data_IF_008632708287
#
_entry.id   IF_008632708287
#
_cell.length_a   1.000
_cell.length_b   1.000
_cell.length_c   1.000
_cell.angle_alpha   90.00
_cell.angle_beta   90.00
_cell.angle_gamma   90.00
#
_symmetry.space_group_name_H-M   'P 1'
#
loop_
_entity.id
_entity.type
_entity.pdbx_description
1 polymer ?
#
# COMPACT_ATOMS: atom_id res chain seq x y z
N UNK A 1 -1.30 -29.03 -6.67
CA UNK A 1 -0.30 -29.58 -5.44
C UNK A 1 1.19 -29.25 -5.86
N UNK A 2 1.74 -29.08 -5.17
CA UNK A 2 3.61 -29.28 -5.21
C UNK A 2 4.47 -30.13 -4.20
N UNK A 3 3.73 -30.49 -2.97
CA UNK A 3 3.84 -31.38 -2.32
C UNK A 3 2.99 -32.12 -1.34
N UNK A 4 3.16 -33.49 -0.90
CA UNK A 4 2.29 -34.47 -0.42
C UNK A 4 2.28 -34.31 1.04
N UNK A 5 1.39 -33.72 1.37
CA UNK A 5 1.16 -33.74 3.04
C UNK A 5 1.35 -35.06 3.93
N UNK A 6 1.19 -36.08 3.78
CA UNK A 6 0.84 -37.69 3.91
C UNK A 6 2.44 -38.14 3.86
N UNK A 7 3.13 -37.64 2.99
CA UNK A 7 4.56 -38.43 2.60
C UNK A 7 5.63 -37.52 2.89
N UNK A 8 5.29 -35.77 3.60
CA UNK A 8 6.30 -34.61 3.42
C UNK A 8 7.29 -34.93 3.04
N UNK A 9 6.75 -34.73 1.56
CA UNK A 9 7.79 -34.69 0.69
C UNK A 9 6.93 -33.84 -0.75
N UNK A 10 8.12 -33.15 -1.96
CA UNK A 10 7.69 -32.72 -2.80
C UNK A 10 7.36 -33.63 -3.85
N UNK A 11 6.43 -33.48 -4.97
CA UNK A 11 5.56 -34.17 -5.58
C UNK A 11 6.73 -34.31 -6.98
N UNK A 12 7.03 -35.56 -7.41
CA UNK A 12 7.70 -35.81 -8.74
C UNK A 12 7.34 -35.24 -9.90
N UNK A 13 8.05 -33.89 -11.10
CA UNK A 13 7.30 -33.36 -11.78
C UNK A 13 7.76 -34.54 -13.30
N UNK A 14 8.40 -35.56 -13.05
CA UNK A 14 9.88 -36.03 -14.21
C UNK A 14 9.36 -37.54 -14.12
N UNK A 15 9.05 -38.07 -15.33
CA UNK A 15 9.31 -39.59 -14.99
C UNK A 15 10.46 -39.79 -14.84
N UNK A 16 10.74 -41.17 -13.57
CA UNK A 16 12.43 -41.23 -13.49
C UNK A 16 13.36 -41.85 -14.75
N UNK A 17 12.64 -42.21 -16.17
CA UNK A 17 13.26 -43.45 -16.97
C UNK A 17 13.02 -42.64 -17.46
N UNK A 18 12.30 -41.78 -18.47
CA UNK A 18 12.63 -40.85 -19.85
C UNK A 18 12.44 -39.05 -19.66
N UNK A 19 13.02 -39.24 -18.24
CA UNK A 19 12.54 -37.54 -17.82
C UNK A 19 11.56 -36.50 -18.27
N UNK A 20 10.86 -37.06 -18.86
CA UNK A 20 9.22 -35.94 -19.45
C UNK A 20 8.48 -36.09 -18.47
N UNK A 21 8.21 -34.35 -18.83
CA UNK A 21 6.87 -33.94 -17.80
C UNK A 21 5.86 -34.87 -17.48
N UNK A 22 5.02 -35.06 -16.82
CA UNK A 22 4.21 -35.26 -16.43
C UNK A 22 2.89 -34.45 -16.94
N UNK A 23 1.78 -34.64 -17.77
CA UNK A 23 0.41 -34.20 -18.36
C UNK A 23 1.19 -32.94 -19.00
N UNK A 24 2.04 -32.76 -19.72
CA UNK A 24 2.59 -31.72 -20.12
C UNK A 24 1.69 -31.60 -21.53
N UNK A 25 1.09 -32.45 -22.15
CA UNK A 25 0.33 -32.45 -22.99
C UNK A 25 -0.94 -32.80 -23.08
N UNK A 26 -1.89 -32.38 -23.28
CA UNK A 26 -3.56 -32.77 -23.16
C UNK A 26 -3.27 -34.12 -23.51
N UNK A 27 -3.85 -35.40 -22.93
CA UNK A 27 -3.88 -36.91 -23.61
C UNK A 27 -4.79 -36.93 -24.35
N UNK A 28 -4.97 -37.31 -25.27
CA UNK A 28 -5.40 -37.87 -26.48
C UNK A 28 -6.84 -37.97 -25.97
N UNK A 29 -8.19 -37.52 -26.37
CA UNK A 29 -9.98 -38.39 -25.55
C UNK A 29 -9.79 -40.12 -25.89
N UNK A 30 -8.69 -40.23 -27.05
CA UNK A 30 -9.14 -41.65 -26.95
C UNK A 30 -8.17 -42.84 -26.49
N UNK A 31 -7.48 -41.99 -25.42
CA UNK A 31 -6.74 -43.02 -24.30
C UNK A 31 -6.51 -42.07 -23.24
N UNK A 32 -7.09 -43.12 -22.07
CA UNK A 32 -7.09 -42.74 -20.49
C UNK A 32 -5.44 -43.66 -20.31
N UNK A 33 -4.37 -42.71 -19.69
CA UNK A 33 -3.28 -42.65 -19.26
C UNK A 33 -3.80 -44.27 -18.29
N UNK A 34 -2.70 -44.75 -17.84
CA UNK A 34 -3.03 -46.16 -16.76
C UNK A 34 -2.66 -44.95 -15.38
N UNK A 35 -3.50 -44.83 -14.30
CA UNK A 35 -2.39 -44.19 -13.55
C UNK A 35 -1.28 -44.73 -12.94
N UNK A 36 -0.68 -44.03 -11.97
CA UNK A 36 0.84 -44.61 -11.61
C UNK A 36 1.69 -44.76 -12.87
N UNK A 37 1.62 -44.87 -14.11
CA UNK A 37 2.52 -45.33 -15.10
C UNK A 37 2.58 -43.39 -16.07
N UNK A 38 4.04 -44.10 -16.37
CA UNK A 38 4.27 -42.77 -17.51
C UNK A 38 3.67 -43.24 -18.61
N UNK A 39 2.89 -41.91 -19.32
CA UNK A 39 1.91 -42.06 -20.78
C UNK A 39 3.16 -40.77 -21.73
N UNK A 40 4.50 -40.69 -21.43
CA UNK A 40 4.87 -40.01 -22.49
C UNK A 40 5.17 -40.98 -23.80
N UNK A 41 5.04 -40.58 -24.58
CA UNK A 41 5.12 -40.90 -26.15
C UNK A 41 6.86 -41.23 -26.21
N UNK A 42 7.63 -42.22 -26.18
CA UNK A 42 9.08 -42.42 -27.02
C UNK A 42 9.52 -42.04 -28.41
N UNK A 43 10.38 -41.26 -28.28
CA UNK A 43 11.05 -40.32 -30.05
C UNK A 43 10.99 -41.80 -30.56
N UNK A 44 10.66 -41.60 -31.66
CA UNK A 44 11.27 -42.54 -32.86
C UNK A 44 10.06 -43.91 -33.23
N UNK A 45 8.88 -43.77 -31.96
CA UNK A 45 7.90 -44.51 -32.93
C UNK A 45 6.88 -43.73 -33.81
N UNK A 46 7.04 -44.50 -35.12
CA UNK A 46 6.32 -43.62 -35.97
C UNK A 46 5.21 -44.86 -35.98
N UNK A 47 3.69 -44.87 -36.29
CA UNK A 47 2.86 -45.02 -36.48
C UNK A 47 1.43 -45.52 -35.85
N UNK A 48 0.73 -46.57 -35.75
CA UNK A 48 -0.22 -47.12 -35.09
C UNK A 48 -0.25 -47.89 -33.79
N UNK A 49 1.09 -48.13 -33.90
CA UNK A 49 1.56 -48.74 -32.54
C UNK A 49 2.50 -47.24 -31.60
N UNK A 50 1.64 -46.43 -30.82
CA UNK A 50 2.92 -45.95 -30.23
C UNK A 50 3.09 -46.21 -29.09
N UNK A 51 4.71 -46.69 -28.95
CA UNK A 51 4.94 -47.28 -27.80
C UNK A 51 4.96 -45.69 -26.56
N UNK A 52 4.43 -46.20 -25.58
CA UNK A 52 4.42 -45.38 -23.86
C UNK A 52 5.93 -45.68 -23.35
N UNK A 53 6.53 -45.28 -22.55
CA UNK A 53 7.82 -45.09 -21.48
C UNK A 53 6.88 -46.38 -20.49
N UNK A 54 5.54 -46.24 -20.06
CA UNK A 54 5.43 -47.60 -19.09
C UNK A 54 5.84 -47.31 -17.77
N UNK A 55 6.49 -46.73 -17.28
CA UNK A 55 7.62 -46.43 -16.25
C UNK A 55 6.69 -46.23 -14.92
N UNK A 56 7.24 -46.87 -13.82
CA UNK A 56 5.74 -46.70 -12.70
C UNK A 56 6.27 -45.27 -11.83
N UNK A 57 5.49 -44.64 -11.81
CA UNK A 57 6.13 -42.73 -11.15
C UNK A 57 6.73 -43.41 -9.69
N UNK A 58 5.54 -44.51 -9.34
CA UNK A 58 5.92 -44.35 -7.89
C UNK A 58 7.13 -44.43 -7.45
N UNK A 59 8.10 -44.83 -7.95
CA UNK A 59 10.11 -45.13 -7.94
C UNK A 59 10.56 -43.78 -8.07
N UNK A 60 10.15 -42.80 -8.38
CA UNK A 60 10.51 -41.39 -8.97
C UNK A 60 10.80 -40.97 -7.80
N UNK A 61 12.19 -40.45 -7.46
CA UNK A 61 12.74 -39.68 -6.19
C UNK A 61 12.20 -38.60 -6.15
N UNK A 62 12.14 -38.64 -5.05
CA UNK A 62 11.30 -36.96 -4.13
C UNK A 62 11.64 -36.73 -3.51
N UNK A 63 12.03 -35.69 -3.11
CA UNK A 63 12.47 -34.40 -1.47
C UNK A 63 11.73 -34.76 -0.86
N UNK A 64 12.08 -35.40 0.49
CA UNK A 64 11.83 -35.36 1.55
C UNK A 64 11.59 -33.96 2.47
N UNK A 65 10.82 -33.57 2.99
CA UNK A 65 10.48 -31.99 3.61
C UNK A 65 10.22 -32.06 5.65
N UNK A 66 10.88 -31.43 6.02
CA UNK A 66 10.75 -31.91 7.59
C UNK A 66 8.98 -31.51 8.02
N UNK A 67 8.85 -32.07 8.74
CA UNK A 67 6.83 -32.15 8.85
C UNK A 67 6.62 -30.61 8.89
N UNK A 68 7.52 -29.42 9.90
CA UNK A 68 7.18 -28.12 9.74
C UNK A 68 7.70 -27.70 9.13
N UNK A 69 7.85 -28.03 7.97
CA UNK A 69 8.55 -27.15 6.12
C UNK A 69 7.26 -26.25 5.78
N UNK A 70 8.22 -24.78 5.65
CA UNK A 70 6.71 -24.04 5.03
C UNK A 70 6.18 -24.36 4.12
N UNK A 71 7.01 -24.95 2.58
CA UNK A 71 6.06 -25.96 2.04
C UNK A 71 5.39 -26.50 2.31
N UNK A 72 4.98 -27.36 3.25
CA UNK A 72 3.91 -28.03 3.44
C UNK A 72 2.92 -27.17 4.33
N UNK A 73 3.68 -26.56 5.18
CA UNK A 73 2.27 -25.38 5.71
C UNK A 73 1.55 -24.57 4.77
N UNK A 74 1.79 -24.24 3.80
CA UNK A 74 1.61 -23.96 2.60
C UNK A 74 0.66 -24.79 1.50
N UNK A 75 0.78 -26.12 1.60
CA UNK A 75 0.18 -26.49 1.06
C UNK A 75 -0.93 -27.04 1.53
N UNK A 76 -0.90 -26.73 2.99
CA UNK A 76 -2.29 -27.13 3.98
C UNK A 76 -2.75 -26.21 3.63
N UNK A 77 -2.31 -24.72 3.64
CA UNK A 77 -3.46 -23.71 3.90
C UNK A 77 -4.29 -23.83 2.66
N UNK A 78 -3.67 -24.07 0.99
CA UNK A 78 -3.91 -24.60 0.18
C UNK A 78 -5.42 -25.52 0.11
N UNK A 79 -4.84 -26.70 0.43
CA UNK A 79 -5.82 -27.70 0.81
C UNK A 79 -6.94 -27.44 1.65
N UNK A 80 -6.45 -26.94 2.53
CA UNK A 80 -8.23 -26.28 3.64
C UNK A 80 -8.93 -25.03 2.93
N UNK A 81 -8.11 -24.27 2.11
CA UNK A 81 -9.26 -23.32 1.35
C UNK A 81 -9.62 -24.25 0.14
N UNK A 82 -8.96 -24.90 -0.65
CA UNK A 82 -10.36 -25.98 -1.49
C UNK A 82 -10.66 -26.71 -0.76
N UNK A 83 -11.04 -27.26 0.03
CA UNK A 83 -11.81 -28.04 0.96
C UNK A 83 -13.22 -27.08 1.26
N UNK A 84 -12.60 -26.27 1.87
CA UNK A 84 -14.35 -24.90 2.51
C UNK A 84 -14.31 -24.04 1.19
N UNK A 85 -13.61 -24.05 0.52
CA UNK A 85 -14.27 -23.13 -1.31
C UNK A 85 -13.36 -21.46 -0.56
N UNK A 86 -12.68 -21.41 0.52
CA UNK A 86 -12.80 -19.97 1.77
C UNK A 86 -11.62 -20.19 1.93
N UNK A 87 -10.64 -18.87 1.80
CA UNK A 87 -9.57 -18.44 2.82
C UNK A 87 -9.78 -17.96 4.37
N UNK A 88 -9.41 -18.16 5.16
CA UNK A 88 -9.75 -17.67 6.42
C UNK A 88 -8.97 -17.50 7.61
N UNK A 89 -7.52 -18.09 7.05
CA UNK A 89 -6.26 -18.22 7.76
C UNK A 89 -5.33 -16.69 7.62
N UNK A 90 -4.44 -16.31 8.23
CA UNK A 90 -3.75 -15.24 7.97
C UNK A 90 -4.29 -13.96 7.31
N UNK A 91 -3.64 -13.31 6.49
CA UNK A 91 -4.25 -11.69 6.19
C UNK A 91 -5.50 -12.22 5.99
N UNK A 92 -6.25 -12.88 5.69
CA UNK A 92 -7.95 -13.41 5.16
C UNK A 92 -8.46 -13.38 6.27
N UNK A 93 -8.12 -13.50 7.74
CA UNK A 93 -8.54 -13.60 9.29
C UNK A 93 -9.58 -12.67 9.46
N UNK A 94 -9.58 -11.47 9.28
CA UNK A 94 -11.05 -10.84 9.23
C UNK A 94 -11.66 -10.20 8.31
N UNK A 95 -11.25 -10.89 6.90
CA UNK A 95 -12.02 -10.56 5.55
C UNK A 95 -11.85 -12.08 4.87
N UNK A 96 -12.66 -13.14 5.18
CA UNK A 96 -12.71 -14.33 4.33
C UNK A 96 -12.73 -13.79 3.02
N UNK A 97 -11.93 -14.87 2.22
CA UNK A 97 -11.57 -14.35 0.74
C UNK A 97 -12.24 -15.85 0.12
N UNK A 98 -12.69 -15.58 -1.06
CA UNK A 98 -12.85 -17.24 -2.00
C UNK A 98 -11.64 -17.39 -2.39
N UNK A 99 -11.46 -19.05 -2.62
CA UNK A 99 -10.41 -19.53 -2.99
C UNK A 99 -9.76 -19.05 -4.31
N UNK A 100 -9.99 -18.80 -5.57
CA UNK A 100 -9.36 -17.88 -6.47
C UNK A 100 -8.86 -16.70 -6.18
N UNK A 101 -9.25 -16.30 -4.84
CA UNK A 101 -8.41 -15.22 -4.61
C UNK A 101 -7.38 -15.29 -3.79
N UNK A 102 -7.07 -16.05 -3.16
CA UNK A 102 -6.18 -17.33 -2.40
C UNK A 102 -4.96 -17.46 -3.84
N UNK A 103 -5.88 -17.94 -4.73
CA UNK A 103 -4.83 -18.30 -6.10
C UNK A 103 -3.84 -17.62 -6.57
N UNK A 104 -5.09 -16.52 -6.83
CA UNK A 104 -4.70 -15.33 -7.12
C UNK A 104 -3.45 -14.56 -6.53
N UNK A 105 -3.86 -14.71 -5.67
CA UNK A 105 -2.46 -13.71 -3.95
C UNK A 105 -1.26 -14.57 -4.45
N UNK A 106 -1.38 -15.46 -4.30
CA UNK A 106 -0.24 -17.28 -4.22
C UNK A 106 0.59 -16.87 -5.54
N UNK A 107 -0.38 -16.84 -6.87
CA UNK A 107 0.04 -16.48 -7.97
C UNK A 107 1.14 -15.55 -8.50
N UNK A 108 0.45 -14.27 -7.79
CA UNK A 108 0.79 -12.61 -7.86
C UNK A 108 2.54 -13.04 -7.34
N UNK A 109 2.03 -13.18 -5.60
CA UNK A 109 3.39 -13.41 -5.34
C UNK A 109 4.40 -14.06 -5.49
N UNK A 110 4.25 -15.06 -5.83
CA UNK A 110 4.97 -16.47 -6.23
C UNK A 110 5.60 -16.37 -7.96
N UNK A 111 4.84 -15.70 -8.86
CA UNK A 111 5.03 -14.92 -9.71
C UNK A 111 6.07 -13.89 -10.04
N UNK A 112 6.22 -13.32 -9.19
CA UNK A 112 6.81 -11.44 -8.47
C UNK A 112 8.73 -12.62 -7.88
N UNK A 113 8.12 -13.50 -7.02
CA UNK A 113 9.42 -14.16 -6.21
C UNK A 113 10.39 -14.62 -7.34
N UNK A 114 9.69 -15.99 -8.27
CA UNK A 114 10.37 -16.44 -9.39
C UNK A 114 11.14 -15.64 -10.56
N UNK A 115 10.63 -14.51 -10.42
CA UNK A 115 11.02 -13.06 -11.74
C UNK A 115 12.23 -13.01 -11.15
N UNK A 116 11.92 -12.90 -9.56
CA UNK A 116 13.46 -11.75 -9.28
C UNK A 116 13.65 -12.49 -7.77
N UNK A 117 14.27 -13.97 -8.02
CA UNK A 117 14.56 -15.01 -6.73
C UNK A 117 15.54 -14.15 -6.30
N UNK A 118 15.55 -13.88 -4.87
CA UNK A 118 16.59 -13.18 -3.99
C UNK A 118 16.70 -14.59 -2.64
N UNK A 119 18.38 -15.55 -3.61
CA UNK A 119 18.39 -17.00 -2.92
C UNK A 119 18.35 -16.81 -1.42
N UNK A 120 18.73 -16.06 -1.11
CA UNK A 120 19.56 -15.83 0.94
C UNK A 120 18.08 -15.84 1.70
N UNK A 121 17.13 -14.82 1.14
CA UNK A 121 15.41 -14.88 1.46
C UNK A 121 15.07 -16.40 1.35
N UNK A 122 15.19 -16.93 0.01
CA UNK A 122 15.16 -18.55 -0.17
C UNK A 122 15.20 -19.76 0.82
N UNK A 123 16.63 -19.22 1.08
CA UNK A 123 17.19 -20.62 2.08
C UNK A 123 16.76 -20.29 3.22
N UNK A 124 16.97 -18.80 3.62
CA UNK A 124 16.15 -18.58 4.95
C UNK A 124 14.51 -19.16 5.35
N UNK A 125 13.87 -19.11 4.03
CA UNK A 125 12.22 -19.74 4.34
C UNK A 125 12.16 -21.07 3.95
N UNK A 126 13.46 -21.64 3.17
CA UNK A 126 13.21 -23.33 2.76
C UNK A 126 14.16 -24.09 3.78
N UNK A 127 15.17 -24.47 2.48
CA UNK A 127 16.62 -25.09 2.89
C UNK A 127 17.92 -25.00 2.05
N UNK A 128 18.76 -25.15 2.56
CA UNK A 128 19.69 -25.31 1.35
C UNK A 128 19.65 -26.12 0.10
N UNK A 129 19.20 -27.84 0.74
CA UNK A 129 18.65 -28.73 -0.25
C UNK A 129 17.24 -28.36 -1.44
N UNK A 130 16.57 -27.64 -1.08
CA UNK A 130 15.56 -27.63 -1.67
C UNK A 130 15.98 -26.54 -2.83
N UNK A 131 16.44 -25.61 -2.17
CA UNK A 131 17.24 -24.02 -3.25
C UNK A 131 17.88 -24.68 -3.92
N UNK A 132 18.91 -25.68 -3.63
CA UNK A 132 19.84 -26.31 -4.74
C UNK A 132 19.10 -27.15 -5.62
N UNK A 133 18.36 -28.04 -5.52
CA UNK A 133 17.04 -28.57 -6.15
C UNK A 133 16.59 -27.03 -7.23
N UNK A 134 16.12 -26.71 -6.70
CA UNK A 134 15.85 -25.08 -7.51
C UNK A 134 16.61 -24.85 -8.57
N UNK A 135 17.94 -24.50 -7.97
CA UNK A 135 18.84 -24.30 -9.15
C UNK A 135 19.37 -25.26 -10.07
N UNK A 136 19.04 -26.39 -9.97
CA UNK A 136 19.13 -27.44 -10.68
C UNK A 136 18.51 -27.45 -12.05
N UNK A 137 17.06 -27.33 -11.31
CA UNK A 137 16.11 -27.34 -12.41
C UNK A 137 15.80 -26.15 -12.83
N UNK A 138 15.96 -25.03 -12.80
CA UNK A 138 16.05 -23.65 -13.20
C UNK A 138 17.28 -23.63 -14.64
N UNK A 139 18.42 -24.55 -14.10
CA UNK A 139 19.89 -24.87 -15.41
C UNK A 139 19.00 -25.81 -16.85
N UNK A 140 17.84 -26.53 -16.17
CA UNK A 140 17.60 -27.68 -17.28
C UNK A 140 16.52 -26.54 -17.86
N UNK A 141 15.70 -26.07 -17.62
CA UNK A 141 15.02 -25.09 -17.74
C UNK A 141 15.54 -23.67 -18.70
N UNK A 142 16.90 -23.45 -18.94
CA UNK A 142 17.02 -21.96 -19.83
C UNK A 142 17.36 -22.40 -21.71
N UNK A 143 16.92 -23.78 -21.87
CA UNK A 143 17.35 -24.31 -23.11
C UNK A 143 15.78 -23.77 -24.39
N UNK A 144 14.61 -23.91 -23.59
CA UNK A 144 13.37 -23.33 -24.14
C UNK A 144 12.95 -21.97 -23.99
N UNK A 145 13.02 -21.60 -25.53
CA UNK A 145 12.28 -20.13 -26.17
C UNK A 145 11.12 -20.42 -25.57
N UNK A 146 10.29 -19.20 -25.24
CA UNK A 146 9.49 -18.68 -25.21
C UNK A 146 8.08 -18.60 -24.19
N UNK A 147 8.33 -17.57 -23.74
CA UNK A 147 6.89 -17.02 -22.71
C UNK A 147 7.29 -17.73 -21.01
N UNK A 148 6.67 -16.93 -19.77
CA UNK A 148 6.75 -17.03 -18.84
C UNK A 148 5.46 -17.74 -18.81
N UNK A 149 5.42 -18.90 -18.79
CA UNK A 149 5.21 -20.52 -18.52
C UNK A 149 5.61 -20.31 -16.93
N UNK A 150 5.09 -20.52 -15.89
CA UNK A 150 5.38 -20.77 -14.70
C UNK A 150 6.23 -22.05 -15.17
N UNK A 151 7.70 -21.60 -14.19
CA UNK A 151 8.36 -22.83 -14.16
C UNK A 151 7.19 -24.25 -13.70
N UNK A 152 6.96 -25.05 -14.46
CA UNK A 152 6.42 -26.25 -14.09
C UNK A 152 6.49 -27.58 -13.02
N UNK A 153 7.81 -27.16 -12.38
CA UNK A 153 8.48 -27.71 -11.87
C UNK A 153 7.60 -27.79 -9.90
N UNK A 154 7.64 -28.71 -9.26
CA UNK A 154 6.86 -28.91 -7.57
C UNK A 154 8.01 -28.00 -7.08
N UNK A 155 9.50 -28.37 -7.22
CA UNK A 155 10.50 -27.49 -6.28
C UNK A 155 9.66 -26.29 -7.04
N UNK A 156 9.87 -25.49 -7.40
CA UNK A 156 9.77 -23.85 -8.43
C UNK A 156 8.43 -23.43 -7.50
N UNK A 157 7.19 -24.54 -7.82
CA UNK A 157 6.59 -24.03 -7.44
C UNK A 157 5.80 -24.35 -5.91
N UNK A 158 6.87 -25.01 -4.69
CA UNK A 158 6.92 -25.25 -3.70
C UNK A 158 7.28 -24.05 -3.15
N UNK A 159 8.50 -23.33 -3.50
CA UNK A 159 9.46 -22.40 -2.97
C UNK A 159 8.30 -21.07 -3.52
N UNK A 160 7.68 -21.22 -4.30
CA UNK A 160 7.34 -19.82 -4.70
C UNK A 160 5.71 -19.50 -4.01
N UNK A 161 5.18 -20.81 -3.78
CA UNK A 161 4.28 -20.67 -2.58
C UNK A 161 4.73 -21.14 -1.47
N UNK A 162 5.89 -21.41 -1.27
CA UNK A 162 6.36 -21.28 0.57
C UNK A 162 6.54 -19.88 1.06
N UNK A 163 7.35 -18.77 -0.08
CA UNK A 163 7.33 -17.63 0.39
C UNK A 163 6.34 -16.55 0.42
N UNK A 164 5.39 -16.60 -0.57
CA UNK A 164 4.01 -16.12 -0.81
C UNK A 164 3.29 -16.75 0.66
N UNK A 165 3.54 -17.65 0.52
CA UNK A 165 2.16 -18.08 1.57
C UNK A 165 2.86 -17.41 3.54
N UNK A 166 3.93 -17.56 3.23
CA UNK A 166 4.56 -17.01 4.51
C UNK A 166 4.46 -15.69 4.68
N UNK A 167 4.02 -14.79 3.61
CA UNK A 167 3.38 -13.23 3.59
C UNK A 167 2.04 -13.52 4.15
N UNK A 168 1.41 -14.45 3.34
CA UNK A 168 -0.12 -14.48 3.15
C UNK A 168 -0.69 -15.23 4.80
N UNK A 169 0.45 -15.91 4.98
CA UNK A 169 -0.28 -16.97 6.76
C UNK A 169 0.48 -15.76 8.15
N UNK A 170 0.75 -14.48 7.44
CA UNK A 170 1.19 -13.45 8.44
C UNK A 170 -0.30 -13.22 9.59
N UNK A 171 -0.56 -12.99 10.51
CA UNK A 171 -1.69 -12.78 11.61
C UNK A 171 -2.35 -11.60 11.21
N UNK A 172 -1.53 -10.22 10.52
CA UNK A 172 -2.13 -9.06 9.66
C UNK A 172 -1.43 -8.21 9.15
N UNK A 173 -2.23 -7.59 8.57
CA UNK A 173 -1.40 -6.46 7.31
C UNK A 173 -0.24 -5.87 7.56
N UNK A 174 0.18 -5.45 8.52
CA UNK A 174 1.35 -5.15 9.23
C UNK A 174 2.76 -5.84 9.13
N UNK A 175 1.99 -7.41 9.96
CA UNK A 175 3.39 -8.44 9.83
C UNK A 175 3.33 -8.98 8.63
N UNK A 176 2.57 -8.77 7.97
CA UNK A 176 2.72 -9.10 6.41
C UNK A 176 3.40 -8.21 5.34
N UNK A 177 3.35 -7.09 5.86
CA UNK A 177 4.17 -6.19 4.95
C UNK A 177 5.82 -5.84 5.36
N UNK A 178 5.67 -6.43 6.49
CA UNK A 178 7.00 -6.57 7.15
C UNK A 178 7.89 -7.67 6.42
N UNK A 179 7.35 -8.80 6.28
CA UNK A 179 6.95 -10.13 5.89
C UNK A 179 7.69 -9.68 4.31
N UNK A 180 6.97 -8.97 3.32
CA UNK A 180 7.38 -8.73 2.14
C UNK A 180 8.37 -7.49 2.06
N UNK A 181 8.75 -6.71 2.69
CA UNK A 181 9.75 -5.51 2.71
C UNK A 181 10.65 -5.83 1.68
N UNK A 182 11.54 -7.25 1.96
CA UNK A 182 12.83 -7.38 1.27
C UNK A 182 12.20 -7.93 -0.13
N UNK A 183 11.37 -8.37 -0.51
CA UNK A 183 10.70 -8.02 -2.30
C UNK A 183 10.87 -6.98 -2.67
N UNK A 184 9.87 -6.10 -2.25
CA UNK A 184 10.55 -4.58 -2.59
C UNK A 184 11.91 -3.85 -2.72
N UNK A 185 12.10 -4.24 -1.32
CA UNK A 185 13.98 -3.76 -1.56
C UNK A 185 14.20 -4.31 -2.54
N UNK A 186 14.83 -5.33 -2.76
CA UNK A 186 15.36 -6.43 -4.17
C UNK A 186 14.86 -5.66 -5.08
N UNK A 187 13.68 -5.48 -5.68
CA UNK A 187 13.21 -5.28 -7.18
C UNK A 187 13.54 -3.78 -7.36
N UNK A 188 13.68 -2.47 -6.20
CA UNK A 188 14.44 -1.58 -6.38
C UNK A 188 15.48 -1.62 -6.52
N UNK A 189 16.34 -2.41 -5.76
CA UNK A 189 18.21 -2.41 -5.81
C UNK A 189 18.29 -2.71 -7.77
N UNK A 190 17.43 -3.80 -7.74
CA UNK A 190 17.15 -4.00 -9.45
C UNK A 190 16.83 -3.24 -10.12
N UNK A 191 16.66 -2.05 -10.52
CA UNK A 191 16.44 -0.87 -11.03
C UNK A 191 14.64 -1.29 -11.41
N UNK A 192 14.03 -1.74 -10.15
CA UNK A 192 12.58 -2.05 -11.21
C UNK A 192 11.86 -0.93 -10.30
N UNK A 193 10.91 -0.13 -11.05
CA UNK A 193 9.88 0.73 -10.45
C UNK A 193 9.06 0.24 -9.68
N UNK A 194 9.04 0.66 -8.58
CA UNK A 194 7.60 -0.20 -7.20
C UNK A 194 7.07 1.03 -7.16
N UNK A 195 5.71 1.21 -7.01
CA UNK A 195 4.88 2.99 -7.12
C UNK A 195 3.77 2.32 -6.65
N UNK A 196 3.25 3.61 -6.07
CA UNK A 196 2.09 3.16 -5.75
C UNK A 196 0.83 2.97 -7.16
N UNK A 197 1.37 3.86 -8.22
CA UNK A 197 1.38 3.54 -9.17
C UNK A 197 0.76 2.17 -10.26
N UNK A 198 2.09 1.30 -9.69
CA UNK A 198 2.47 -0.20 -10.18
C UNK A 198 2.25 -1.23 -8.77
N UNK A 199 1.21 -0.97 -8.14
CA UNK A 199 0.79 -1.68 -6.83
C UNK A 199 -0.70 -2.59 -7.97
N UNK A 200 -0.56 -3.66 -8.03
CA UNK A 200 -1.15 -4.69 -8.39
C UNK A 200 -0.24 -5.52 -9.52
N UNK A 201 0.46 -6.14 -8.46
CA UNK A 201 1.19 -7.42 -8.92
C UNK A 201 0.33 -8.46 -9.11
N UNK A 202 -0.66 -8.58 -10.58
CA UNK A 202 -1.24 -9.63 -10.32
C UNK A 202 -2.21 -9.15 -10.99
N UNK A 203 -3.29 -9.66 -11.75
CA UNK A 203 -4.52 -9.17 -12.04
C UNK A 203 -5.79 -9.67 -11.19
N UNK A 204 -6.90 -9.55 -10.65
CA UNK A 204 -7.30 -10.43 -9.70
C UNK A 204 -7.05 -10.58 -8.23
N UNK A 205 -6.05 -9.86 -7.71
CA UNK A 205 -5.74 -9.78 -6.45
C UNK A 205 -6.45 -9.16 -4.96
N UNK A 206 -7.06 -9.96 -4.17
CA UNK A 206 -7.30 -9.42 -3.01
C UNK A 206 -7.64 -7.85 -2.59
N UNK A 207 -8.40 -7.50 -2.24
CA UNK A 207 -8.46 -6.58 -1.21
C UNK A 207 -7.18 -6.59 0.29
N UNK A 208 -6.93 -7.92 0.63
CA UNK A 208 -6.28 -8.37 1.53
C UNK A 208 -4.73 -7.71 0.89
N UNK A 209 -4.35 -8.73 -0.04
CA UNK A 209 -3.14 -8.54 -0.41
C UNK A 209 -2.66 -7.09 -1.21
N UNK A 210 -3.55 -6.65 -1.35
CA UNK A 210 -3.35 -5.10 -1.94
C UNK A 210 -3.23 -4.23 -0.70
N UNK A 211 -3.61 -4.60 0.32
CA UNK A 211 -3.05 -3.69 1.27
C UNK A 211 -2.07 -3.86 1.85
N UNK A 212 -1.85 -5.22 1.83
CA UNK A 212 -0.62 -5.90 2.32
C UNK A 212 0.55 -4.71 1.39
N UNK A 213 1.05 -4.92 0.01
CA UNK A 213 1.32 -3.92 -0.67
C UNK A 213 1.63 -2.63 -0.37
N UNK A 214 0.74 -2.09 0.00
CA UNK A 214 0.28 -0.59 0.23
C UNK A 214 1.00 -0.29 1.47
N UNK A 215 1.27 -1.28 2.42
CA UNK A 215 1.58 -1.02 3.82
C UNK A 215 3.52 -1.57 3.59
N UNK A 216 3.50 -2.53 2.91
CA UNK A 216 5.27 -2.51 2.41
C UNK A 216 6.17 -1.46 1.71
N UNK A 217 4.84 -0.81 0.92
CA UNK A 217 5.69 0.60 0.12
C UNK A 217 5.55 1.69 0.64
N UNK A 218 5.03 1.69 1.99
CA UNK A 218 4.92 3.07 3.08
C UNK A 218 6.17 3.54 3.16
N UNK A 219 7.27 3.17 2.99
CA UNK A 219 8.03 4.10 3.33
C UNK A 219 8.82 4.68 1.98
N UNK A 220 8.41 3.80 1.10
CA UNK A 220 9.17 4.22 -0.43
C UNK A 220 7.89 5.43 -1.37
N UNK A 221 7.23 5.57 -0.23
CA UNK A 221 5.92 7.08 -1.05
C UNK A 221 6.13 8.11 -0.47
N UNK A 222 5.99 8.90 -1.34
CA UNK A 222 6.14 10.69 -0.75
C UNK A 222 4.81 10.65 0.50
N UNK A 223 4.92 11.44 1.23
CA UNK A 223 4.09 11.77 2.16
C UNK A 223 2.33 12.19 1.15
N UNK A 224 2.46 12.89 0.72
CA UNK A 224 1.05 13.09 -0.53
C UNK A 224 0.64 11.57 -0.58
N UNK A 225 1.52 10.66 -0.98
CA UNK A 225 1.03 9.29 -1.80
C UNK A 225 0.51 8.54 -0.68
N UNK A 226 1.37 8.93 0.60
CA UNK A 226 0.72 8.07 1.79
C UNK A 226 -0.85 8.16 2.36
N UNK A 227 -0.78 9.50 2.68
CA UNK A 227 -2.21 10.04 2.70
C UNK A 227 -3.12 9.53 1.66
N UNK A 228 -2.69 9.57 0.48
CA UNK A 228 -4.32 9.25 -0.67
C UNK A 228 -4.36 8.18 -0.49
N UNK A 229 -3.54 6.97 -0.24
CA UNK A 229 -3.17 5.47 -0.04
C UNK A 229 -4.01 5.07 1.05
N UNK A 230 -3.84 6.01 2.20
CA UNK A 230 -4.03 5.75 4.01
C UNK A 230 -3.02 4.54 4.77
N UNK A 231 -1.52 5.00 4.43
CA UNK A 231 -1.15 4.01 4.37
C UNK A 231 -0.86 3.67 6.21
N UNK A 232 -1.13 4.64 6.87
CA UNK A 232 -1.12 4.83 8.19
C UNK A 232 -2.32 4.20 9.34
N UNK A 233 -3.32 3.95 8.26
CA UNK A 233 -4.28 3.06 8.58
C UNK A 233 -4.47 2.01 9.19
N UNK A 234 -5.15 0.92 10.00
CA UNK A 234 -5.21 -0.54 10.21
C UNK A 234 -4.88 -1.34 8.52
N UNK A 235 -5.96 -1.13 7.72
CA UNK A 235 -6.16 -0.98 6.22
C UNK A 235 -6.05 -0.10 5.37
N UNK A 236 -4.66 0.29 4.65
CA UNK A 236 -4.50 1.07 3.61
C UNK A 236 -5.24 0.31 2.34
N UNK A 237 -5.89 1.50 1.77
CA UNK A 237 -6.49 1.68 0.70
C UNK A 237 -6.31 2.40 -0.66
N UNK A 238 -6.73 2.02 -1.77
CA UNK A 238 -6.78 2.45 -2.50
C UNK A 238 -7.75 3.89 -2.97
N UNK A 239 -7.22 5.37 -3.50
CA UNK A 239 -7.71 6.47 -2.72
C UNK A 239 -9.30 6.38 -3.99
N UNK A 240 -10.44 6.82 -3.20
CA UNK A 240 -11.83 7.08 -4.24
C UNK A 240 -11.88 8.42 -4.66
N UNK A 241 -12.71 8.57 -5.64
CA UNK A 241 -12.86 10.14 -6.31
C UNK A 241 -13.69 10.82 -5.72
N UNK A 242 -14.36 10.53 -4.49
CA UNK A 242 -15.10 11.65 -4.27
C UNK A 242 -15.15 12.09 -3.26
N UNK A 243 -14.53 12.01 -2.15
CA UNK A 243 -14.23 12.22 -0.92
C UNK A 243 -13.96 14.09 -0.92
N UNK A 244 -12.41 14.17 -1.96
CA UNK A 244 -11.70 15.76 -1.29
C UNK A 244 -12.69 16.90 -1.36
N UNK A 245 -13.80 17.13 -2.41
CA UNK A 245 -14.06 18.83 -2.44
C UNK A 245 -15.42 18.92 -0.89
N UNK A 246 -16.20 17.86 -0.88
CA UNK A 246 -16.68 17.65 -0.09
C UNK A 246 -16.16 18.01 1.43
N UNK A 247 -15.22 17.33 1.97
CA UNK A 247 -13.99 17.48 2.88
C UNK A 247 -13.79 18.51 3.14
N UNK A 248 -13.15 19.48 1.83
CA UNK A 248 -12.76 20.87 1.72
C UNK A 248 -14.05 21.95 2.10
N UNK A 249 -14.84 21.41 1.78
CA UNK A 249 -16.19 22.51 2.17
C UNK A 249 -16.53 22.40 4.00
N UNK A 250 -16.01 21.13 4.46
CA UNK A 250 -16.27 21.63 6.22
C UNK A 250 -14.94 21.54 6.45
N UNK A 251 -13.77 22.20 6.06
CA UNK A 251 -12.46 22.59 6.18
C UNK A 251 -12.31 23.78 6.35
N UNK A 252 -11.88 24.83 7.44
CA UNK A 252 -10.97 25.79 7.23
C UNK A 252 -9.68 25.75 6.85
N UNK A 253 -9.48 26.76 6.16
CA UNK A 253 -7.75 26.80 5.35
C UNK A 253 -6.16 26.58 6.10
N UNK A 254 -6.91 27.43 7.84
CA UNK A 254 -5.97 26.58 8.72
C UNK A 254 -6.38 25.90 9.56
N UNK A 255 -5.83 24.52 9.65
CA UNK A 255 -6.59 23.81 10.47
C UNK A 255 -6.70 24.15 12.32
N UNK A 256 -7.19 23.79 12.35
CA UNK A 256 -7.84 24.35 14.11
C UNK A 256 -6.47 24.25 14.61
N UNK A 257 -6.13 25.19 15.63
CA UNK A 257 -4.97 25.37 16.38
C UNK A 257 -4.69 24.17 17.40
N UNK A 258 -5.68 23.46 17.94
CA UNK A 258 -6.13 22.45 19.12
C UNK A 258 -5.49 21.01 18.50
N UNK A 259 -5.62 20.95 17.03
CA UNK A 259 -4.86 19.87 16.40
C UNK A 259 -4.07 19.73 16.14
N UNK A 260 -3.40 21.02 15.99
CA UNK A 260 -1.69 21.33 15.52
C UNK A 260 -0.66 21.60 16.69
N UNK A 261 -1.71 21.59 17.90
CA UNK A 261 -0.82 22.58 18.85
C UNK A 261 1.39 21.26 19.48
N UNK A 262 0.74 20.24 19.17
CA UNK A 262 1.65 18.71 19.36
C UNK A 262 2.90 19.05 17.82
N UNK A 263 2.13 19.36 16.78
CA UNK A 263 2.87 19.03 15.30
C UNK A 263 4.20 20.06 15.68
N UNK A 264 5.57 20.10 16.31
CA UNK A 264 6.66 20.87 16.24
C UNK A 264 7.19 20.56 14.82
N UNK A 265 7.66 21.30 14.15
CA UNK A 265 8.39 21.61 12.67
C UNK A 265 9.58 22.74 12.68
N UNK A 266 10.76 22.64 12.84
CA UNK A 266 11.80 23.55 13.60
C UNK A 266 11.71 24.62 11.97
N UNK A 267 11.69 25.87 11.87
CA UNK A 267 12.13 26.61 10.74
C UNK A 267 11.07 26.85 9.73
N UNK A 268 9.68 26.28 10.41
CA UNK A 268 8.39 26.64 9.72
C UNK A 268 7.43 27.38 10.74
N UNK A 269 6.81 28.22 9.87
CA UNK A 269 5.55 28.96 10.93
C UNK A 269 4.53 28.11 11.39
N UNK A 270 3.39 28.25 12.43
CA UNK A 270 2.76 27.63 13.16
C UNK A 270 1.21 27.73 11.88
N UNK A 271 1.63 29.45 11.52
CA UNK A 271 0.11 29.15 10.55
C UNK A 271 0.47 28.23 8.58
N UNK A 272 2.06 28.00 8.58
CA UNK A 272 2.39 27.05 7.37
C UNK A 272 1.86 25.75 7.66
N UNK A 273 2.61 25.65 8.91
CA UNK A 273 2.12 23.89 9.30
C UNK A 273 0.42 23.74 9.49
N UNK A 274 -0.27 24.58 9.91
CA UNK A 274 -1.96 24.55 10.12
C UNK A 274 -2.60 24.33 8.68
N UNK A 275 -1.85 25.25 7.78
CA UNK A 275 -2.12 25.37 6.28
C UNK A 275 -1.76 24.02 5.82
N UNK A 276 -0.65 23.56 6.17
CA UNK A 276 -0.47 22.29 5.80
C UNK A 276 -0.91 20.64 5.29
N UNK A 277 -1.68 20.76 7.03
CA UNK A 277 -1.95 20.18 7.38
C UNK A 277 -3.95 19.94 6.92
N UNK A 278 -4.08 21.05 6.87
CA UNK A 278 -5.71 21.48 6.12
C UNK A 278 -5.34 20.63 4.37
N UNK A 279 -4.17 20.59 4.56
CA UNK A 279 -4.57 19.81 2.80
C UNK A 279 -4.20 18.65 2.73
N UNK A 280 -3.44 18.10 3.65
CA UNK A 280 -3.34 16.97 4.21
C UNK A 280 -4.45 16.09 4.47
N UNK A 281 -5.25 16.76 5.14
CA UNK A 281 -6.44 16.33 5.47
C UNK A 281 -7.48 16.09 4.34
N UNK A 282 -7.32 16.82 3.18
CA UNK A 282 -8.51 17.02 2.24
C UNK A 282 -7.64 15.83 1.17
N UNK A 283 -6.40 15.16 1.20
CA UNK A 283 -5.59 14.58 0.07
C UNK A 283 -6.15 12.64 0.78
N UNK A 284 -5.81 12.84 2.08
CA UNK A 284 -6.76 11.30 2.47
C UNK A 284 -7.41 10.83 1.56
N UNK A 285 -7.35 9.77 1.42
CA UNK A 285 -8.06 8.52 0.66
C UNK A 285 -8.50 8.90 -0.95
N UNK A 286 -8.34 10.59 -1.65
CA UNK A 286 -8.51 10.67 -2.46
C UNK A 286 -7.40 10.87 -3.71
N UNK A 287 -7.78 11.16 -5.17
CA UNK A 287 -6.90 10.78 -6.05
C UNK A 287 -6.79 12.47 -6.68
N UNK A 288 -7.19 13.79 -5.92
CA UNK A 288 -6.60 15.03 -6.31
C UNK A 288 -5.10 14.85 -6.15
N UNK A 289 -4.61 16.52 -6.95
CA UNK A 289 -3.08 16.57 -6.87
C UNK A 289 -3.14 17.68 -5.67
N UNK A 290 -1.78 17.75 -5.20
CA UNK A 290 -1.73 18.67 -4.24
C UNK A 290 -1.96 19.94 -4.23
N UNK A 291 -2.04 20.29 -5.63
CA UNK A 291 -2.18 21.63 -6.03
C UNK A 291 -3.99 22.08 -6.10
N UNK A 292 -4.87 20.96 -6.74
CA UNK A 292 -6.14 20.66 -6.24
C UNK A 292 -6.59 21.21 -5.51
N UNK A 293 -6.06 20.16 -4.16
CA UNK A 293 -6.12 19.89 -2.62
C UNK A 293 -6.00 21.51 -2.21
N UNK A 294 -5.16 22.08 -2.16
CA UNK A 294 -5.03 23.66 -1.90
C UNK A 294 -6.04 24.53 -2.23
N UNK A 295 -6.16 24.40 -3.94
CA UNK A 295 -7.03 24.93 -4.67
C UNK A 295 -8.08 24.95 -3.57
N UNK A 296 -8.97 23.96 -3.96
CA UNK A 296 -10.34 23.37 -2.76
C UNK A 296 -10.11 24.29 -1.89
N UNK A 297 -9.32 24.42 -0.70
CA UNK A 297 -9.30 25.05 0.05
C UNK A 297 -8.96 26.44 0.63
N UNK A 298 -8.57 27.13 -0.79
CA UNK A 298 -7.91 28.74 -0.74
C UNK A 298 -6.58 28.93 -0.03
N UNK A 299 -6.21 27.47 -0.35
CA UNK A 299 -4.33 28.08 0.73
C UNK A 299 -3.90 29.01 0.00
N UNK A 300 -3.63 30.06 1.19
CA UNK A 300 -2.20 30.78 0.81
C UNK A 300 -1.01 30.72 0.05
N UNK A 301 -0.86 29.36 0.62
CA UNK A 301 0.53 28.69 0.74
C UNK A 301 0.28 27.64 -0.66
N UNK A 302 1.35 28.14 -1.60
CA UNK A 302 1.72 27.46 -2.81
C UNK A 302 2.06 25.64 -2.72
N UNK A 303 1.62 24.88 -3.40
CA UNK A 303 1.46 23.32 -3.52
C UNK A 303 2.89 22.84 -3.32
N UNK A 304 4.06 23.43 -3.80
CA UNK A 304 5.59 23.62 -3.67
C UNK A 304 5.63 23.76 -2.05
N UNK A 305 4.92 24.76 -1.26
CA UNK A 305 5.33 24.87 0.11
C UNK A 305 4.98 23.81 0.50
N UNK A 306 3.94 24.16 0.58
CA UNK A 306 3.12 22.53 1.50
C UNK A 306 3.48 21.15 1.15
N UNK A 307 4.09 20.86 0.06
CA UNK A 307 4.76 19.89 0.01
C UNK A 307 5.95 19.78 0.86
N UNK A 308 7.05 21.07 1.21
CA UNK A 308 8.10 21.07 1.32
C UNK A 308 7.95 21.25 3.64
N UNK A 309 6.70 21.30 3.59
CA UNK A 309 6.32 21.53 5.41
C UNK A 309 5.73 19.91 5.23
N UNK A 310 5.09 19.48 4.40
CA UNK A 310 4.22 17.72 4.49
C UNK A 310 5.60 16.84 4.91
N UNK A 311 6.72 17.16 3.86
CA UNK A 311 7.96 16.34 3.91
C UNK A 311 8.60 16.36 5.47
N UNK A 312 8.29 18.08 6.11
CA UNK A 312 9.13 18.03 7.28
C UNK A 312 8.68 17.84 8.39
N UNK A 313 7.43 17.28 8.49
CA UNK A 313 6.93 17.02 9.28
C UNK A 313 6.94 15.28 9.37
N UNK A 314 6.77 15.22 8.02
CA UNK A 314 7.52 13.54 7.62
C UNK A 314 8.68 12.68 8.14
N UNK A 315 9.48 13.87 8.73
CA UNK A 315 10.91 12.95 9.41
C UNK A 315 10.81 13.22 10.60
N UNK A 316 9.43 14.00 10.97
CA UNK A 316 9.78 14.07 12.96
C UNK A 316 9.50 12.70 13.43
N UNK A 317 10.30 12.48 14.87
CA UNK A 317 9.75 11.44 15.53
C UNK A 317 8.43 11.05 15.67
N UNK A 318 7.52 12.42 15.56
CA UNK A 318 5.95 12.52 15.83
C UNK A 318 4.94 12.55 14.49
N UNK A 319 5.71 12.09 13.37
CA UNK A 319 4.66 12.03 12.01
C UNK A 319 3.90 11.18 12.20
N UNK A 320 3.91 9.68 12.55
CA UNK A 320 3.23 8.53 12.80
C UNK A 320 1.50 8.71 13.06
N UNK A 321 1.98 9.32 14.55
CA UNK A 321 0.60 10.31 15.46
C UNK A 321 -0.30 11.55 14.27
N UNK A 322 0.62 12.12 13.78
CA UNK A 322 0.31 13.41 12.99
C UNK A 322 -0.21 12.74 12.07
N UNK A 323 -0.09 12.56 11.24
CA UNK A 323 -0.74 10.99 10.09
C UNK A 323 -2.06 10.56 10.40
N UNK A 324 -1.77 9.65 11.43
CA UNK A 324 -2.82 8.88 11.89
C UNK A 324 -3.92 10.09 12.47
N UNK A 325 -3.71 11.04 12.97
CA UNK A 325 -4.79 11.93 13.52
C UNK A 325 -4.65 12.36 12.48
N UNK A 326 -4.74 12.90 11.00
CA UNK A 326 -5.04 13.56 10.33
C UNK A 326 -5.80 12.46 9.10
N UNK A 327 -5.43 11.05 9.21
CA UNK A 327 -6.05 10.02 8.30
C UNK A 327 -7.53 9.89 9.38
N UNK A 328 -7.68 10.06 10.60
CA UNK A 328 -8.81 9.87 11.55
C UNK A 328 -9.71 11.07 11.89
N UNK A 329 -9.15 12.30 11.37
CA UNK A 329 -9.72 13.28 11.53
C UNK A 329 -10.44 13.38 9.48
N UNK A 330 -10.04 13.06 8.98
CA UNK A 330 -10.84 12.95 7.28
C UNK A 330 -11.97 12.00 7.84
N UNK A 331 -11.89 10.36 8.43
CA UNK A 331 -12.73 9.49 8.79
C UNK A 331 -13.76 10.71 9.50
N UNK A 332 -13.77 11.32 10.21
CA UNK A 332 -14.49 11.73 11.23
C UNK A 332 -15.50 13.00 10.37
N UNK A 333 -14.98 13.53 9.50
CA UNK A 333 -15.71 14.33 8.57
C UNK A 333 -16.44 13.68 7.29
N UNK A 334 -15.66 12.81 7.13
CA UNK A 334 -16.62 11.94 6.23
C UNK A 334 -17.68 11.27 6.64
N UNK A 335 -17.62 10.55 8.25
CA UNK A 335 -19.02 9.93 8.76
C UNK A 335 -19.85 11.30 8.79
N UNK A 336 -19.65 12.50 9.93
CA UNK A 336 -19.98 13.61 10.65
C UNK A 336 -19.70 15.10 9.92
N UNK A 337 -20.89 15.69 8.88
CA UNK A 337 -20.31 17.07 8.44
C UNK A 337 -20.14 17.71 9.81
N UNK A 338 -18.66 18.71 9.69
CA UNK A 338 -18.72 19.86 10.63
C UNK A 338 -19.81 20.74 10.53
N UNK A 339 -20.44 21.34 11.80
CA UNK A 339 -21.47 22.29 11.80
C UNK A 339 -21.11 23.31 11.14
N UNK A 340 -20.08 23.42 10.43
CA UNK A 340 -19.47 25.05 10.07
C UNK A 340 -19.33 24.76 8.78
N UNK A 341 -20.10 25.52 7.50
CA UNK A 341 -19.60 25.37 6.12
C UNK A 341 -18.47 26.37 5.95
N UNK A 342 -17.39 26.07 6.26
CA UNK A 342 -15.92 26.66 5.81
C UNK A 342 -16.19 27.26 4.29
N UNK A 343 -16.97 27.02 3.27
CA UNK A 343 -16.78 26.66 1.77
C UNK A 343 -17.58 28.22 1.77
N UNK A 344 -18.53 28.47 2.16
CA UNK A 344 -19.31 29.56 2.32
C UNK A 344 -18.77 30.62 3.31
N UNK A 345 -18.41 30.33 4.30
CA UNK A 345 -18.04 31.50 5.35
C UNK A 345 -16.63 32.01 4.87
N UNK A 346 -15.40 31.23 3.34
CA UNK A 346 -14.68 32.24 3.12
C UNK A 346 -15.40 32.87 1.59
N UNK A 347 -16.48 33.12 1.37
CA UNK A 347 -17.23 33.68 0.24
C UNK A 347 -17.70 34.81 1.11
N UNK A 348 -17.61 35.12 2.21
CA UNK A 348 -18.17 36.20 2.86
C UNK A 348 -17.58 37.19 2.99
N UNK A 349 -17.98 38.65 2.68
CA UNK A 349 -17.70 40.08 2.55
C UNK A 349 -17.04 40.66 3.99
N UNK A 350 -15.98 40.47 4.44
CA UNK A 350 -15.24 41.02 5.74
C UNK A 350 -15.35 42.64 5.59
N UNK A 351 -15.92 43.45 4.98
CA UNK A 351 -15.24 44.32 4.61
C UNK A 351 -15.39 45.55 5.51
N UNK A 352 -16.85 45.35 6.40
CA UNK A 352 -17.37 45.97 7.76
C UNK A 352 -16.73 45.45 8.86
N UNK A 353 -15.62 44.20 9.09
CA UNK A 353 -15.34 43.48 10.24
C UNK A 353 -14.68 44.38 11.43
N UNK A 354 -15.62 44.10 12.30
CA UNK A 354 -15.17 45.58 13.26
C UNK A 354 -14.53 46.98 13.28
N UNK A 355 -15.70 47.38 13.25
CA UNK A 355 -15.47 49.05 12.95
C UNK A 355 -14.82 49.46 14.05
N UNK A 356 -13.74 50.98 13.76
CA UNK A 356 -13.16 51.72 15.00
C UNK A 356 -14.15 51.93 16.18
N UNK A 357 -14.96 52.63 15.58
CA UNK A 357 -15.75 52.83 16.72
C UNK A 357 -16.22 51.95 17.94
N UNK A 358 -16.61 50.42 17.61
CA UNK A 358 -16.37 49.42 18.73
C UNK A 358 -15.10 48.93 18.74
N UNK A 359 -14.39 49.32 18.10
CA UNK A 359 -12.86 48.50 18.30
C UNK A 359 -12.29 49.32 19.41
N UNK A 360 -13.00 50.80 19.64
CA UNK A 360 -12.44 51.58 20.73
C UNK A 360 -13.10 51.15 22.08
N UNK A 361 -14.58 51.43 22.18
CA UNK A 361 -15.66 50.85 22.83
C UNK A 361 -15.10 49.86 23.70
N UNK A 362 -14.90 48.33 23.05
CA UNK A 362 -14.12 46.91 23.31
C UNK A 362 -13.09 47.45 24.04
N UNK A 363 -11.94 48.05 24.09
CA UNK A 363 -10.72 48.19 24.19
C UNK A 363 -11.39 49.34 25.89
N UNK A 364 -11.61 49.95 25.92
CA UNK A 364 -12.11 51.26 26.96
C UNK A 364 -12.80 50.30 27.93
N UNK A 365 -13.76 49.23 27.53
CA UNK A 365 -14.37 48.75 28.54
C UNK A 365 -13.99 47.25 29.28
N UNK A 366 -12.68 47.09 28.34
CA UNK A 366 -11.73 46.06 28.84
C UNK A 366 -10.27 46.79 29.68
N UNK A 367 -10.35 47.70 29.94
CA UNK A 367 -9.43 48.67 30.61
C UNK A 367 -8.24 48.64 29.48
N UNK A 368 -8.02 48.56 28.61
CA UNK A 368 -7.00 48.72 27.33
C UNK A 368 -7.39 49.62 26.53
N UNK A 369 -5.95 50.14 26.18
CA UNK A 369 -5.59 51.67 25.09
C UNK A 369 -6.07 50.47 23.84
N UNK A 370 -6.51 51.56 22.98
CA UNK A 370 -7.04 51.27 21.56
C UNK A 370 -6.08 50.95 20.41
N UNK A 371 -4.68 51.46 21.04
CA UNK A 371 -3.17 51.76 20.54
C UNK A 371 -3.65 52.57 19.10
N UNK A 372 -2.34 52.22 18.34
CA UNK A 372 -2.48 52.74 17.00
C UNK A 372 -3.41 51.87 15.39
N UNK A 373 -3.33 52.17 14.36
CA UNK A 373 -3.92 51.26 13.66
C UNK A 373 -4.00 49.98 13.16
N UNK A 374 -2.83 49.85 13.62
CA UNK A 374 -1.70 48.02 12.80
C UNK A 374 -2.49 47.28 14.45
N UNK A 375 -2.83 48.01 15.70
CA UNK A 375 -3.45 46.60 16.78
C UNK A 375 -4.99 46.39 16.52
N UNK A 376 -5.85 47.73 15.44
CA UNK A 376 -7.00 47.52 14.87
C UNK A 376 -7.59 46.50 13.91
N UNK A 377 -5.76 46.65 12.93
CA UNK A 377 -5.95 45.95 11.65
C UNK A 377 -5.48 44.42 12.23
N UNK A 378 -4.47 44.05 13.42
CA UNK A 378 -4.73 42.54 13.39
C UNK A 378 -5.72 42.04 13.94
N UNK A 379 -6.45 43.00 15.10
CA UNK A 379 -7.43 42.24 15.55
C UNK A 379 -8.25 42.06 14.61
N UNK A 380 -8.82 43.08 13.26
CA UNK A 380 -9.25 42.34 12.15
C UNK A 380 -8.92 41.49 11.52
N UNK A 381 -7.58 41.20 11.27
CA UNK A 381 -7.01 40.06 10.40
C UNK A 381 -7.30 38.29 11.69
N UNK A 382 -7.28 38.92 12.60
CA UNK A 382 -7.24 37.81 14.08
C UNK A 382 -8.89 37.50 13.54
N UNK A 383 -10.00 38.26 13.60
CA UNK A 383 -11.54 38.10 13.76
C UNK A 383 -11.12 37.19 12.27
N UNK A 384 -10.90 37.76 11.20
CA UNK A 384 -11.20 37.02 9.80
C UNK A 384 -10.85 35.60 9.73
N UNK A 385 -9.60 35.51 10.60
CA UNK A 385 -9.28 34.00 10.35
C UNK A 385 -10.11 33.20 11.37
N UNK A 386 -11.04 33.83 12.35
CA UNK A 386 -11.78 33.16 13.10
C UNK A 386 -12.57 33.26 12.46
N UNK A 387 -13.51 33.86 11.93
CA UNK A 387 -14.81 33.50 10.96
C UNK A 387 -14.19 32.77 9.98
N UNK A 388 -13.60 32.97 8.90
CA UNK A 388 -13.65 32.37 7.11
C UNK A 388 -13.19 30.90 7.50
N UNK A 389 -11.95 30.83 8.96
CA UNK A 389 -10.56 29.84 8.53
C UNK A 389 -9.68 29.99 7.19
N UNK A 390 -9.58 31.64 6.82
CA UNK A 390 -8.80 31.23 5.82
C UNK A 390 -7.05 32.09 6.58
N UNK A 391 -6.17 32.19 6.18
CA UNK A 391 -5.23 32.95 7.01
C UNK A 391 -5.35 34.86 7.11
N UNK A 392 -5.40 35.36 8.04
CA UNK A 392 -5.16 36.67 8.27
C UNK A 392 -4.93 37.77 6.87
N UNK A 393 -3.42 37.20 6.47
CA UNK A 393 -2.98 37.75 5.46
C UNK A 393 -3.85 37.63 4.15
N UNK A 394 -4.67 37.20 3.73
CA UNK A 394 -5.31 37.16 3.27
C UNK A 394 -6.70 38.22 3.32
N UNK A 395 -6.88 38.76 4.12
CA UNK A 395 -7.37 40.00 4.85
C UNK A 395 -7.02 41.07 3.99
N UNK A 396 -8.16 42.07 3.75
CA UNK A 396 -7.80 43.42 3.02
C UNK A 396 -6.78 44.15 3.95
N UNK A 397 -6.69 44.08 5.74
CA UNK A 397 -6.03 44.26 6.21
C UNK A 397 -4.69 44.46 6.70
N UNK A 398 -4.44 43.43 6.01
CA UNK A 398 -3.05 42.47 6.16
C UNK A 398 -1.73 43.34 5.19
N UNK A 399 -2.20 44.44 4.51
CA UNK A 399 -1.20 45.07 3.59
C UNK A 399 -0.50 46.16 4.65
N UNK A 400 -1.56 46.70 5.87
CA UNK A 400 -0.99 47.63 7.32
C UNK A 400 0.42 46.93 7.96
N UNK A 401 0.09 44.99 7.49
CA UNK A 401 1.11 44.49 8.30
C UNK A 401 2.64 44.63 7.66
N UNK A 402 2.39 45.06 6.52
CA UNK A 402 3.72 44.66 5.54
C UNK A 402 4.45 45.87 5.52
N UNK A 403 4.54 47.04 6.06
CA UNK A 403 5.19 47.77 5.87
C UNK A 403 6.39 48.01 6.01
N UNK A 404 7.44 48.87 5.03
CA UNK A 404 8.34 48.78 5.31
C UNK A 404 9.44 49.01 6.70
N UNK A 405 9.40 48.97 7.81
CA UNK A 405 9.70 49.24 9.32
C UNK A 405 10.70 48.37 9.80
N UNK A 406 10.60 46.82 9.17
CA UNK A 406 10.98 46.04 9.84
C UNK A 406 12.61 45.24 9.56
N UNK A 407 12.94 46.23 8.71
CA UNK A 407 14.92 45.55 8.39
C UNK A 407 15.28 46.53 9.69
N UNK A 408 15.14 46.31 10.74
CA UNK A 408 16.44 46.91 11.54
C UNK A 408 15.43 46.13 13.14
N UNK A 409 16.31 45.30 13.79
CA UNK A 409 17.29 45.08 14.90
C UNK A 409 17.02 43.41 15.27
#
# INVERSE_FOLDING_TARGET
SFACLRHNCLLADSCPACRSPQRAVPASVALIPVPGLCAHKLIGCHGRGVTRCGTELAVAPSLPLAHDHPILKTQQMIDAAVFTGIARTGIYGRAPAPLSALIADLCALGGRIMRYPNLDELRQLTSDAVVAEFLAARKEATFGYRGVTADSSAVASGIAAAAAGSILGAANTAEAAGRMRWLIAFNRHNGRSVSATSIGWGRGISAALRSVQLSALSSYLSVSDQLRYRTHSTTPRRPHPRSAAERARWLPSLLWPAVCLNVRCDGVGFGQVRSALAVAVVLVGSRITLSAAAELLGAATSARAVSRVLQRVGRSDSATGVWRTVEELADLLDADRSPIDYARRRTLSCGGLLPESVWIEICLSSGISPGRALRLALARCWLYERITGSPGSRARWAMFMTGPTNRAV
#
